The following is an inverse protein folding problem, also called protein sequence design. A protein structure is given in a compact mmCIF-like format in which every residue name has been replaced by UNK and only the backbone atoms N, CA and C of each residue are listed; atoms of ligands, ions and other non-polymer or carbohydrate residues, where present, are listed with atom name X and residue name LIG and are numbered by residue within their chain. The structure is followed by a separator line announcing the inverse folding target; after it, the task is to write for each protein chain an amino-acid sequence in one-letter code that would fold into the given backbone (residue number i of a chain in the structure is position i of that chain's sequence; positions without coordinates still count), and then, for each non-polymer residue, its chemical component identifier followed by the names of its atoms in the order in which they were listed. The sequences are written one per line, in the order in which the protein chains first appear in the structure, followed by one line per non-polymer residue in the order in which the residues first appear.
data_IF_151215985250
#
_entry.id   IF_151215985250
#
_cell.length_a   1.000
_cell.length_b   1.000
_cell.length_c   1.000
_cell.angle_alpha   90.00
_cell.angle_beta   90.00
_cell.angle_gamma   90.00
#
_symmetry.space_group_name_H-M   'P 1'
#
loop_
_entity.id
_entity.type
_entity.pdbx_description
1 polymer ?
#
# COMPACT_ATOMS: atom_id res chain seq x y z
N UNK A 1 3.43 -14.88 -8.06
CA UNK A 1 4.56 -14.04 -7.83
C UNK A 1 4.94 -13.26 -8.40
N UNK A 2 5.06 -12.01 -8.49
CA UNK A 2 4.72 -10.61 -9.01
C UNK A 2 6.51 -11.00 -9.51
N UNK A 3 6.17 -9.68 -11.41
CA UNK A 3 7.44 -9.73 -11.75
C UNK A 3 7.30 -8.65 -12.49
N UNK A 4 8.67 -7.97 -12.81
CA UNK A 4 8.44 -6.38 -13.29
C UNK A 4 7.20 -6.56 -14.85
N UNK A 5 6.40 -5.80 -14.82
CA UNK A 5 5.52 -5.08 -15.97
C UNK A 5 4.20 -5.47 -15.36
N UNK A 6 3.80 -6.37 -14.42
CA UNK A 6 2.80 -6.93 -13.21
C UNK A 6 2.22 -5.36 -13.19
N UNK A 7 0.96 -5.82 -13.20
CA UNK A 7 -0.36 -4.83 -12.47
C UNK A 7 -1.23 -5.34 -11.52
N UNK A 8 -1.54 -4.20 -11.02
CA UNK A 8 -2.24 -4.66 -9.57
C UNK A 8 -3.61 -3.15 -9.62
N UNK A 9 -4.95 -3.47 -9.60
CA UNK A 9 -5.80 -2.63 -9.16
C UNK A 9 -6.19 -2.81 -7.81
N UNK A 10 -6.22 -1.98 -6.99
CA UNK A 10 -7.14 -2.02 -5.55
C UNK A 10 -8.33 -0.67 -5.75
N UNK A 11 -9.25 -1.84 -5.76
CA UNK A 11 -10.54 -0.88 -5.95
C UNK A 11 -11.30 -0.39 -4.59
N UNK A 12 -10.88 -0.71 -3.63
CA UNK A 12 -10.95 -0.15 -2.29
C UNK A 12 -10.29 1.20 -2.16
N UNK A 13 -8.95 1.37 -2.62
CA UNK A 13 -8.20 2.68 -2.50
C UNK A 13 -8.50 3.36 -4.11
N UNK A 14 -8.95 2.84 -5.26
CA UNK A 14 -8.70 3.18 -6.50
C UNK A 14 -7.14 4.06 -6.59
N UNK A 15 -6.33 2.86 -6.86
CA UNK A 15 -5.19 2.56 -6.92
C UNK A 15 -4.63 1.81 -7.66
N UNK A 16 -4.03 1.75 -9.01
CA UNK A 16 -3.13 0.81 -9.81
C UNK A 16 -2.03 0.80 -9.16
N UNK A 17 -1.22 -0.30 -9.59
CA UNK A 17 0.38 -0.04 -8.54
C UNK A 17 1.07 -1.16 -9.86
N UNK A 18 1.95 -0.71 -10.58
CA UNK A 18 2.64 -1.23 -11.86
C UNK A 18 3.79 -1.41 -11.21
N UNK A 19 4.42 -2.83 -11.13
CA UNK A 19 6.09 -3.29 -10.87
C UNK A 19 6.62 -2.79 -11.67
N UNK A 20 7.95 -1.85 -11.65
CA UNK A 20 8.88 -1.42 -12.31
C UNK A 20 9.95 -2.30 -11.98
N UNK A 21 10.10 -2.65 -10.97
CA UNK A 21 11.25 -3.83 -10.28
C UNK A 21 11.08 -4.49 -9.12
N UNK A 22 10.76 -5.57 -9.09
CA UNK A 22 10.78 -6.31 -7.89
C UNK A 22 11.58 -6.49 -6.89
N UNK A 23 11.76 -6.94 -5.85
CA UNK A 23 12.69 -7.97 -4.83
C UNK A 23 13.80 -8.83 -5.51
N UNK A 24 12.94 -9.72 -6.79
CA UNK A 24 14.26 -10.56 -7.86
C UNK A 24 14.87 -10.09 -8.27
N UNK A 25 14.25 -8.75 -8.94
CA UNK A 25 15.32 -8.25 -9.93
C UNK A 25 16.30 -7.67 -9.23
N UNK A 26 16.18 -6.85 -8.08
CA UNK A 26 16.87 -5.96 -7.27
C UNK A 26 18.04 -6.39 -6.35
N UNK A 27 17.77 -8.04 -6.59
CA UNK A 27 18.20 -8.99 -5.36
C UNK A 27 17.68 -8.69 -3.78
N UNK A 28 16.45 -7.96 -3.58
CA UNK A 28 15.71 -8.14 -2.13
C UNK A 28 16.73 -5.95 -2.16
N UNK A 29 17.43 -5.29 -2.54
CA UNK A 29 18.02 -4.12 -2.33
C UNK A 29 16.69 -3.44 -2.59
N UNK A 30 15.89 -3.03 -3.33
CA UNK A 30 14.02 -1.92 -3.32
C UNK A 30 13.25 -2.69 -4.27
N UNK A 31 12.18 -2.49 -4.08
CA UNK A 31 11.06 -2.55 -4.71
C UNK A 31 11.07 -1.23 -5.39
N UNK A 32 10.71 -1.33 -6.55
CA UNK A 32 10.19 -0.04 -7.57
C UNK A 32 8.73 0.24 -8.52
N UNK A 33 7.89 0.66 -8.18
CA UNK A 33 6.52 0.81 -8.53
C UNK A 33 6.13 1.87 -8.57
N UNK A 34 5.27 1.82 -10.04
CA UNK A 34 4.65 3.07 -10.12
C UNK A 34 3.26 3.09 -9.79
N UNK A 35 3.00 4.16 -9.54
CA UNK A 35 1.46 4.60 -8.35
C UNK A 35 0.34 5.05 -9.28
N UNK A 36 -0.70 5.56 -9.58
CA UNK A 36 -1.65 5.54 -10.06
C UNK A 36 -2.96 5.66 -8.66
N UNK A 37 -3.18 6.72 -8.76
CA UNK A 37 -4.00 7.41 -8.07
C UNK A 37 -5.54 7.85 -8.27
N UNK A 38 -6.49 7.47 -8.69
CA UNK A 38 -7.55 7.82 -9.32
C UNK A 38 -7.97 9.70 -8.69
N UNK A 39 -8.79 9.99 -9.35
CA UNK A 39 -9.22 11.06 -8.87
C UNK A 39 -10.61 10.69 -7.89
N UNK A 40 -10.89 11.14 -6.59
CA UNK A 40 -11.39 10.61 -5.51
C UNK A 40 -11.07 9.42 -4.98
N UNK A 41 -9.65 8.91 -4.63
CA UNK A 41 -9.10 8.34 -3.92
C UNK A 41 -8.42 8.66 -2.84
N UNK A 42 -8.49 10.36 -2.83
CA UNK A 42 -8.50 11.02 -0.78
C UNK A 42 -9.01 10.30 0.23
N UNK A 43 -10.57 10.11 -0.48
CA UNK A 43 -11.65 9.31 0.80
C UNK A 43 -10.82 7.99 1.31
N UNK A 44 -10.13 7.58 0.62
CA UNK A 44 -10.06 5.99 0.73
C UNK A 44 -8.20 5.92 0.64
N UNK A 45 -7.64 6.80 1.32
CA UNK A 45 -5.85 6.72 1.06
C UNK A 45 -5.45 5.87 2.22
N UNK A 46 -6.20 4.89 2.90
CA UNK A 46 -5.67 4.71 4.18
C UNK A 46 -5.68 4.80 5.22
N UNK A 47 -4.42 4.25 6.30
CA UNK A 47 -4.66 4.44 7.51
C UNK A 47 -2.83 5.83 7.82
N UNK A 48 -3.05 6.44 8.60
CA UNK A 48 -1.24 6.70 8.69
C UNK A 48 -0.63 5.94 8.87
N UNK A 49 0.54 5.98 8.49
CA UNK A 49 1.38 4.57 8.78
C UNK A 49 3.03 5.06 9.16
N UNK A 50 3.74 3.99 9.13
CA UNK A 50 5.33 3.92 8.89
C UNK A 50 5.69 2.70 8.84
N UNK A 51 6.89 2.43 7.85
CA UNK A 51 7.61 1.03 7.76
C UNK A 51 8.63 1.32 8.95
N UNK A 52 8.70 0.25 10.17
CA UNK A 52 9.56 0.16 10.67
C UNK A 52 11.09 0.39 10.24
N UNK A 53 11.48 -0.81 9.37
CA UNK A 53 12.63 -0.39 8.49
C UNK A 53 13.05 -0.41 7.10
N UNK A 54 12.08 0.18 6.55
CA UNK A 54 11.92 0.67 4.86
C UNK A 54 12.05 1.86 5.39
N UNK A 55 12.50 2.65 3.75
CA UNK A 55 12.76 4.35 3.60
C UNK A 55 12.10 4.24 2.75
N UNK A 56 11.13 5.13 2.16
CA UNK A 56 10.31 5.25 1.35
C UNK A 56 10.44 6.09 0.24
N UNK A 57 11.04 6.37 -0.34
CA UNK A 57 11.45 7.95 -1.94
C UNK A 57 10.13 7.69 -3.05
N UNK A 58 9.43 9.06 -2.81
CA UNK A 58 8.17 9.26 -3.69
C UNK A 58 8.53 10.19 -4.60
N UNK A 59 8.49 9.80 -5.75
CA UNK A 59 8.61 11.36 -7.11
C UNK A 59 7.49 11.36 -7.65
N UNK A 60 7.09 12.40 -7.71
CA UNK A 60 5.73 12.39 -8.56
C UNK A 60 6.13 13.01 -9.57
N UNK A 61 5.17 11.93 -10.65
CA UNK A 61 5.13 12.29 -12.67
C UNK A 61 4.68 12.94 -12.38
N UNK A 62 3.48 13.12 -12.49
CA UNK A 62 2.04 13.97 -13.27
C UNK A 62 0.97 13.89 -11.58
N UNK A 63 0.26 15.13 -11.98
CA UNK A 63 -0.91 15.39 -10.84
C UNK A 63 -0.35 15.94 -9.89
N UNK A 64 -0.87 15.77 -8.64
CA UNK A 64 -0.66 16.46 -7.18
C UNK A 64 -0.73 15.74 -5.85
N UNK A 65 0.39 15.11 -5.50
CA UNK A 65 0.24 14.68 -4.07
C UNK A 65 0.25 15.77 -3.03
N UNK A 66 -0.68 15.14 -2.24
CA UNK A 66 -0.90 15.45 -0.61
C UNK A 66 -0.39 14.32 0.09
N UNK A 67 0.70 15.30 1.41
CA UNK A 67 1.34 14.19 2.50
C UNK A 67 0.98 14.36 3.54
N UNK A 68 1.30 13.65 5.11
CA UNK A 68 0.73 13.92 6.12
C UNK A 68 2.29 12.95 6.37
N UNK A 69 3.52 14.24 6.89
CA UNK A 69 4.65 13.61 7.65
C UNK A 69 4.58 13.45 8.78
N UNK A 70 4.75 13.22 9.93
CA UNK A 70 5.00 13.51 11.36
C UNK A 70 3.74 14.53 11.63
N UNK A 71 2.85 14.33 11.35
CA UNK A 71 1.45 15.37 11.72
C UNK A 71 1.28 16.17 10.69
N UNK A 72 2.44 16.83 9.60
CA UNK A 72 2.84 18.11 8.81
C UNK A 72 1.63 18.05 7.50
N UNK A 73 1.26 18.51 7.08
CA UNK A 73 0.74 18.44 5.68
C UNK A 73 1.55 18.95 4.52
N UNK A 74 2.05 18.72 3.66
CA UNK A 74 2.87 18.69 2.37
C UNK A 74 2.02 18.64 1.43
N UNK A 75 2.25 19.43 0.01
CA UNK A 75 2.23 19.43 -1.27
C UNK A 75 3.21 19.12 -1.96
N UNK A 76 3.31 17.93 -2.89
CA UNK A 76 4.29 17.58 -3.73
C UNK A 76 3.56 17.77 -5.45
N UNK A 77 4.17 18.41 -6.12
CA UNK A 77 3.62 18.67 -7.92
C UNK A 77 4.77 18.19 -8.35
N UNK A 78 4.35 17.48 -9.87
CA UNK A 78 4.89 17.29 -10.75
C UNK A 78 6.58 17.42 -11.14
N UNK A 79 7.38 16.90 -10.80
CA UNK A 79 8.97 16.74 -10.81
C UNK A 79 9.10 16.57 -9.11
N UNK A 80 8.98 17.01 -8.46
CA UNK A 80 9.30 17.02 -6.48
C UNK A 80 9.20 15.77 -6.24
N UNK A 81 9.90 15.66 -5.44
CA UNK A 81 10.47 14.28 -4.61
C UNK A 81 10.28 14.17 -2.81
N UNK A 82 9.78 13.22 -2.16
CA UNK A 82 9.34 12.95 -1.21
C UNK A 82 10.36 11.67 -0.20
N UNK A 83 11.27 12.37 0.15
CA UNK A 83 12.23 10.97 1.53
C UNK A 83 11.15 10.81 2.76
N UNK A 84 10.67 9.20 3.09
CA UNK A 84 10.48 9.57 4.18
C UNK A 84 11.35 8.19 4.64
N UNK A 85 11.91 9.13 6.25
CA UNK A 85 12.84 7.86 6.92
C UNK A 85 12.36 6.78 7.54
N UNK A 86 12.81 5.45 7.65
CA UNK A 86 12.26 4.22 8.82
C UNK A 86 12.03 4.94 9.77
N UNK A 87 10.56 4.56 10.42
CA UNK A 87 9.95 5.23 11.58
C UNK A 87 9.12 6.29 11.23
N UNK A 88 9.17 6.87 9.97
CA UNK A 88 8.75 8.15 9.97
C UNK A 88 6.74 8.09 10.19
N UNK A 89 5.87 8.76 10.73
CA UNK A 89 4.89 8.64 10.39
C UNK A 89 3.99 9.58 9.30
N UNK A 90 3.49 8.41 8.32
CA UNK A 90 2.98 9.32 6.82
C UNK A 90 1.98 8.70 6.41
N UNK A 91 1.04 9.52 5.47
CA UNK A 91 0.04 9.06 4.44
C UNK A 91 0.14 9.73 3.34
N UNK A 92 -0.42 9.48 2.17
CA UNK A 92 0.09 10.35 1.16
C UNK A 92 -1.66 10.39 0.46
N UNK A 93 -1.97 11.15 -0.54
CA UNK A 93 -3.34 11.24 -1.41
C UNK A 93 -3.47 11.67 -2.64
N UNK A 94 -4.10 11.58 -3.30
CA UNK A 94 -4.10 12.47 -4.79
C UNK A 94 -4.55 13.92 -4.10
N UNK A 95 -4.50 15.11 -4.55
CA UNK A 95 -4.81 16.22 -3.72
C UNK A 95 -6.00 16.83 -5.03
N UNK A 96 -6.22 16.31 -6.02
CA UNK A 96 -7.19 16.82 -7.53
C UNK A 96 -7.98 15.73 -6.62
N UNK A 97 -9.26 16.66 -7.76
CA UNK A 97 -10.57 16.11 -7.58
C UNK A 97 -10.91 16.13 -9.19
N UNK A 98 -9.68 16.42 -9.96
CA UNK A 98 -10.15 16.58 -11.30
C UNK A 98 -9.00 15.74 -12.56
N UNK A 99 -7.26 15.58 -11.56
CA UNK A 99 -7.05 14.82 -12.36
C UNK A 99 -6.29 13.93 -11.83
N UNK A 100 -5.81 12.87 -12.07
CA UNK A 100 -4.91 11.72 -11.84
C UNK A 100 -3.70 12.16 -11.05
N UNK A 101 -3.37 10.95 -9.77
CA UNK A 101 -1.54 11.76 -9.50
C UNK A 101 -1.00 10.49 -9.84
N UNK A 102 0.02 10.26 -10.28
CA UNK A 102 1.12 9.17 -10.75
C UNK A 102 1.99 9.82 -10.33
N UNK A 103 2.94 9.17 -9.30
CA UNK A 103 4.26 8.82 -8.79
C UNK A 103 5.02 7.50 -8.58
N UNK A 104 6.04 7.43 -8.83
CA UNK A 104 7.09 6.40 -8.77
C UNK A 104 7.14 6.69 -7.22
N UNK A 105 7.09 4.90 -6.19
CA UNK A 105 7.69 5.19 -5.41
C UNK A 105 8.50 3.78 -5.24
N UNK A 106 10.33 4.53 -4.50
CA UNK A 106 10.83 2.82 -4.51
C UNK A 106 11.05 3.06 -3.20
N UNK A 107 11.03 1.67 -2.37
CA UNK A 107 10.73 1.22 -1.11
C UNK A 107 11.93 0.20 -0.85
N UNK A 108 13.16 0.90 0.28
CA UNK A 108 13.73 -0.08 0.58
C UNK A 108 14.33 -0.72 1.89
N UNK A 109 14.92 -1.71 2.49
CA UNK A 109 14.70 -2.86 1.38
C UNK A 109 13.42 -3.42 1.11
N UNK A 110 14.13 -3.82 0.06
CA UNK A 110 12.01 -4.25 -1.08
C UNK A 110 11.46 -4.97 0.14
N UNK A 111 11.97 -6.10 0.95
CA UNK A 111 11.19 -6.98 2.17
C UNK A 111 9.86 -8.07 1.00
N UNK A 112 9.35 -7.83 1.62
CA UNK A 112 7.94 -8.81 1.30
C UNK A 112 6.93 -7.64 0.81
N UNK A 113 7.73 -6.27 0.33
CA UNK A 113 6.40 -5.34 0.14
C UNK A 113 5.34 -5.78 -1.13
N UNK A 114 6.07 -6.80 -2.16
CA UNK A 114 5.09 -6.72 -3.44
C UNK A 114 4.02 -7.68 -3.21
N UNK A 115 4.27 -8.46 -2.40
CA UNK A 115 3.42 -9.50 -1.60
C UNK A 115 2.36 -9.08 -0.73
N UNK A 116 2.96 -7.80 -0.09
CA UNK A 116 1.45 -7.18 0.48
C UNK A 116 0.91 -6.74 -0.45
N UNK A 117 1.52 -5.84 -1.22
CA UNK A 117 0.44 -5.08 -2.58
C UNK A 117 -0.14 -6.23 -3.28
N UNK A 118 0.08 -7.67 -3.50
CA UNK A 118 -0.53 -8.47 -4.05
C UNK A 118 -1.71 -8.92 -3.17
N UNK A 119 -1.38 -9.40 -1.72
CA UNK A 119 -2.19 -9.51 -0.68
C UNK A 119 -3.32 -8.89 -0.73
N UNK A 120 -3.39 -7.43 -0.50
CA UNK A 120 -3.92 -6.02 -0.22
C UNK A 120 -5.19 -5.98 -1.63
N UNK A 121 -4.38 -6.06 -3.23
CA UNK A 121 -5.60 -5.84 -3.88
C UNK A 121 -5.92 -7.42 -4.01
N UNK A 122 -5.52 -8.45 -4.07
CA UNK A 122 -6.62 -9.53 -4.28
C UNK A 122 -7.90 -9.31 -3.53
N UNK A 123 -7.67 -9.45 -1.95
CA UNK A 123 -8.52 -8.88 -1.06
C UNK A 123 -9.52 -7.68 -1.42
N UNK A 124 -8.97 -6.43 -1.72
CA UNK A 124 -9.79 -5.42 -2.34
C UNK A 124 -10.68 -6.02 -3.24
N UNK A 125 -10.23 -6.85 -4.58
CA UNK A 125 -11.25 -7.18 -5.15
C UNK A 125 -11.92 -8.02 -5.61
N UNK A 126 -11.65 -9.02 -4.73
CA UNK A 126 -12.67 -10.00 -3.96
C UNK A 126 -14.03 -9.60 -2.94
N UNK A 127 -13.58 -8.01 -1.84
CA UNK A 127 -14.20 -7.23 -1.16
C UNK A 127 -15.14 -6.92 -2.30
N UNK A 128 -14.69 -5.77 -2.89
CA UNK A 128 -15.71 -5.10 -4.28
C UNK A 128 -16.64 -6.00 -4.85
N UNK A 129 -16.00 -7.35 -5.60
CA UNK A 129 -17.20 -7.95 -6.12
C UNK A 129 -18.34 -8.68 -5.15
N UNK A 130 -18.11 -8.94 -4.12
CA UNK A 130 -19.04 -8.94 -2.38
C UNK A 130 -19.86 -7.63 -2.15
N UNK A 131 -19.63 -6.76 -3.18
CA UNK A 131 -19.73 -5.53 -2.85
C UNK A 131 -20.42 -5.00 -0.89
N UNK A 132 -18.96 -5.58 -0.66
CA UNK A 132 -18.39 -4.53 0.87
C UNK A 132 -17.00 -3.81 0.47
N UNK A 133 -17.36 -2.97 0.88
CA UNK A 133 -16.34 -1.81 0.60
C UNK A 133 -15.36 -1.52 1.82
N UNK A 134 -15.74 -2.04 3.06
CA UNK A 134 -14.46 -2.21 3.78
C UNK A 134 -13.66 -3.72 3.95
N UNK A 135 -12.42 -3.84 4.69
CA UNK A 135 -11.91 -5.05 5.07
C UNK A 135 -12.49 -5.99 5.97
N UNK A 136 -12.69 -7.22 6.24
CA UNK A 136 -12.83 -7.93 7.53
C UNK A 136 -11.62 -7.58 8.62
N UNK A 137 -12.34 -7.40 9.78
CA UNK A 137 -11.29 -6.73 10.89
C UNK A 137 -10.73 -7.97 11.20
N UNK A 138 -10.27 -9.02 11.16
CA UNK A 138 -9.98 -9.99 11.31
C UNK A 138 -8.68 -10.47 10.38
N UNK A 139 -8.92 -10.15 8.99
CA UNK A 139 -8.46 -10.19 7.85
C UNK A 139 -7.49 -9.65 7.56
N UNK A 140 -7.65 -8.00 8.47
CA UNK A 140 -6.87 -7.06 8.98
C UNK A 140 -5.89 -7.21 9.39
N UNK A 141 -6.33 -7.54 10.58
CA UNK A 141 -5.16 -7.98 11.69
C UNK A 141 -4.10 -9.07 11.65
N UNK A 142 -4.71 -10.39 10.92
CA UNK A 142 -3.52 -11.71 10.29
C UNK A 142 -2.59 -10.54 9.15
N UNK A 143 -3.00 -9.61 8.34
CA UNK A 143 -2.14 -8.80 7.32
C UNK A 143 -1.21 -8.33 8.30
N UNK A 144 -1.92 -7.34 9.01
CA UNK A 144 -1.03 -6.16 9.74
C UNK A 144 0.19 -6.66 10.82
N UNK A 145 -0.28 -8.16 11.41
CA UNK A 145 0.76 -8.61 11.98
C UNK A 145 1.59 -9.11 11.49
N UNK A 146 1.38 -9.84 10.09
CA UNK A 146 2.10 -10.80 9.06
C UNK A 146 3.11 -9.71 8.34
N UNK A 147 2.88 -8.32 8.46
CA UNK A 147 3.47 -7.47 7.48
C UNK A 147 3.66 -6.96 8.51
N UNK A 148 4.14 -6.60 9.98
CA UNK A 148 4.15 -5.68 11.13
C UNK A 148 5.68 -5.32 10.81
N UNK A 149 6.40 -5.88 10.33
CA UNK A 149 7.93 -4.87 9.84
C UNK A 149 8.14 -4.54 9.05
N UNK A 150 7.10 -4.71 8.12
CA UNK A 150 6.91 -3.39 6.59
C UNK A 150 5.94 -2.22 6.98
N UNK A 151 4.66 -2.21 7.61
CA UNK A 151 3.36 -1.20 7.78
C UNK A 151 3.13 -1.51 9.16
N UNK A 152 3.06 -0.55 9.89
CA UNK A 152 2.51 -0.26 11.05
C UNK A 152 1.54 0.86 11.04
N UNK A 153 0.38 1.01 11.59
CA UNK A 153 -0.57 2.23 11.55
C UNK A 153 -0.02 2.91 12.97
N UNK A 154 0.33 3.91 12.63
CA UNK A 154 0.82 4.93 13.25
C UNK A 154 -0.33 6.06 14.23
N UNK A 155 0.24 6.26 15.18
CA UNK A 155 -0.59 7.09 16.57
C UNK A 155 -0.44 7.12 17.55
N UNK A 156 -0.93 7.87 18.42
CA UNK A 156 -0.61 7.99 19.95
C UNK A 156 -0.45 6.10 20.69
N UNK A 157 -1.66 5.63 20.23
CA UNK A 157 -1.68 3.98 20.75
C UNK A 157 -1.08 2.90 20.07
N UNK A 158 0.14 3.00 19.30
CA UNK A 158 0.68 2.47 18.36
C UNK A 158 0.52 1.01 18.77
N UNK A 159 1.20 0.97 19.98
CA UNK A 159 2.29 -0.29 20.91
C UNK A 159 0.36 -1.31 21.61
N UNK A 160 -0.66 -0.37 22.18
CA UNK A 160 -1.17 -0.86 22.04
C UNK A 160 -2.11 -1.50 20.87
N UNK A 161 -2.23 -0.90 20.03
CA UNK A 161 -3.22 -1.59 18.75
C UNK A 161 -2.12 -2.84 18.24
N UNK A 162 -0.85 -2.59 18.43
CA UNK A 162 -0.09 -4.23 18.01
C UNK A 162 -0.43 -4.74 18.19
N UNK A 163 -0.47 -5.11 19.75
CA UNK A 163 -1.00 -5.68 20.82
C UNK A 163 -2.49 -6.29 20.54
N UNK A 164 -3.49 -5.66 20.41
CA UNK A 164 -4.81 -6.00 20.18
C UNK A 164 -4.73 -6.47 19.13
N UNK A 165 -4.34 -5.89 17.97
CA UNK A 165 -4.38 -6.31 16.47
C UNK A 165 -3.38 -8.14 16.53
N UNK A 166 -2.29 -8.52 17.11
CA UNK A 166 -1.74 -9.83 17.52
C UNK A 166 -2.80 -10.81 18.31
N UNK A 167 -3.43 -10.73 18.92
CA UNK A 167 -4.69 -10.93 19.72
C UNK A 167 -5.51 -11.38 18.57
N UNK A 168 -6.34 -10.50 18.00
CA UNK A 168 -7.13 -10.96 16.29
C UNK A 168 -6.06 -11.38 15.61
N UNK A 169 -5.56 -11.70 15.21
CA UNK A 169 -4.17 -12.15 14.06
C UNK A 169 -4.56 -13.60 14.85
N UNK A 170 -4.71 -13.87 16.09
CA UNK A 170 -4.39 -15.34 16.59
C UNK A 170 -5.82 -16.25 16.27
N UNK A 171 -7.08 -15.04 16.55
CA UNK A 171 -8.13 -15.87 16.58
C UNK A 171 -9.02 -15.75 14.94
N UNK A 172 -8.12 -14.60 14.27
CA UNK A 172 -8.36 -14.84 12.60
C UNK A 172 -7.78 -15.78 11.87
N UNK A 173 -6.20 -16.24 12.67
CA UNK A 173 -5.26 -17.69 11.91
C UNK A 173 -6.58 -19.20 12.53
N UNK A 174 -7.11 -18.96 13.88
CA UNK A 174 -7.80 -20.22 14.23
C UNK A 174 -9.22 -20.10 13.24
N UNK A 175 -10.09 -19.31 12.64
CA UNK A 175 -10.89 -19.05 11.44
C UNK A 175 -10.43 -19.21 10.52
N UNK A 176 -9.07 -19.31 9.99
CA UNK A 176 -8.72 -19.53 8.78
C UNK A 176 -8.54 -18.67 7.65
N UNK A 177 -8.38 -17.42 8.36
CA UNK A 177 -8.34 -16.24 7.91
C UNK A 177 -6.29 -16.48 7.59
N UNK A 178 -5.97 -16.27 6.21
CA UNK A 178 -4.23 -15.87 5.86
C UNK A 178 -4.11 -14.70 5.35
N UNK A 179 -2.76 -14.30 5.69
CA UNK A 179 -2.54 -12.92 5.60
C UNK A 179 -1.75 -12.86 4.32
N UNK A 180 -1.94 -13.91 3.12
CA UNK A 180 -1.20 -13.70 1.90
C UNK A 180 -3.21 -14.39 0.99
N UNK A 181 -3.16 -13.38 0.31
CA UNK A 181 -4.67 -14.16 -0.48
C UNK A 181 -3.96 -13.84 -2.06
N UNK A 182 -3.88 -16.06 -2.43
CA UNK A 182 -3.35 -16.60 -3.29
C UNK A 182 -4.82 -16.87 -4.19
N UNK A 183 -6.21 -15.62 -4.39
CA UNK A 183 -6.41 -16.06 -6.01
C UNK A 183 -6.02 -14.96 -7.04
N UNK A 184 -5.87 -15.87 -8.27
CA UNK A 184 -5.22 -15.06 -9.14
C UNK A 184 -5.22 -13.25 -9.42
N UNK A 185 -4.64 -12.56 -8.91
CA UNK A 185 -4.85 -11.44 -9.31
C UNK A 185 -5.68 -11.15 -10.14
N UNK A 186 -7.00 -10.24 -10.84
CA UNK A 186 -7.42 -9.78 -11.89
C UNK A 186 -5.95 -8.41 -12.30
N UNK A 187 -5.13 -9.62 -13.52
CA UNK A 187 -4.25 -8.49 -13.94
C UNK A 187 -5.03 -7.51 -14.79
N UNK A 188 -4.96 -6.23 -15.02
CA UNK A 188 -5.22 -5.30 -15.92
C UNK A 188 -4.74 -5.37 -17.23
N UNK A 189 -5.22 -5.98 -18.48
CA UNK A 189 -4.28 -6.43 -19.24
C UNK A 189 -4.47 -5.21 -19.52
N UNK A 190 -3.23 -5.01 -20.42
CA UNK A 190 -2.55 -4.03 -21.45
C UNK A 190 -3.73 -3.88 -22.39
N UNK A 191 -4.81 -3.13 -22.32
CA UNK A 191 -5.38 -2.61 -23.69
C UNK A 191 -4.49 -1.63 -24.47
N UNK A 192 -3.07 -2.19 -25.23
CA UNK A 192 -2.21 -1.23 -25.65
C UNK A 192 -2.41 -0.85 -26.94
N UNK A 193 -3.04 0.65 -27.10
CA UNK A 193 -3.60 1.29 -28.34
C UNK A 193 -4.86 1.10 -29.09
#
# INVERSE_FOLDING_TARGET
MLRTGDQLYNPLTKKTFIFLLTSQDTNGEFLKIKCIADVGSKQRSGFVHKHPAQTEIITVQSGSMMTIVNGKKVRYDAGEMLVIQPGTSHQWWNASKKEELNIISEIRPALKTAEMYESACSFAQARHAAGKEAPTLLHLAVMLDYYGDHYVIAGRWTLVKKAAFKVLAAIGRLKGYTPEWHSEPIMISNSAA
#
